data_IF_988280378476
#
_entry.id   IF_988280378476
#
_cell.length_a   1.000
_cell.length_b   1.000
_cell.length_c   1.000
_cell.angle_alpha   90.00
_cell.angle_beta   90.00
_cell.angle_gamma   90.00
#
_symmetry.space_group_name_H-M   'P 1'
#
loop_
_entity.id
_entity.type
_entity.pdbx_description
1 polymer ?
#
# COMPACT_ATOMS: atom_id res chain seq x y z
N UNK A 1 -26.54 -8.31 6.74
CA UNK A 1 -26.00 -7.13 6.56
C UNK A 1 -25.97 -6.46 7.65
N UNK A 2 -25.14 -6.34 8.76
CA UNK A 2 -25.07 -5.39 9.50
C UNK A 2 -25.22 -3.58 9.03
N UNK A 3 -25.98 -2.80 9.42
CA UNK A 3 -26.50 -1.78 9.18
C UNK A 3 -25.10 -1.07 9.35
N UNK A 4 -24.77 0.33 7.99
CA UNK A 4 -23.64 0.78 8.11
C UNK A 4 -23.42 1.87 9.19
N UNK A 5 -24.38 1.96 9.69
CA UNK A 5 -24.24 2.32 11.42
C UNK A 5 -23.78 1.89 12.27
N UNK A 6 -24.10 0.27 12.52
CA UNK A 6 -23.22 -0.41 13.10
C UNK A 6 -21.79 -0.34 12.99
N UNK A 7 -21.11 -0.62 12.03
CA UNK A 7 -19.88 -0.79 11.62
C UNK A 7 -19.11 0.27 11.56
N UNK A 8 -19.75 1.63 11.77
CA UNK A 8 -19.25 2.61 11.45
C UNK A 8 -19.47 3.44 12.98
N UNK A 9 -20.26 2.89 14.14
CA UNK A 9 -20.30 3.08 15.61
C UNK A 9 -19.13 2.25 16.08
N UNK A 10 -19.36 0.81 15.55
CA UNK A 10 -18.10 -0.23 15.75
C UNK A 10 -16.41 0.48 15.60
N UNK A 11 -16.31 1.04 14.52
CA UNK A 11 -15.10 1.96 14.55
C UNK A 11 -14.81 2.99 15.34
N UNK A 12 -15.79 3.72 15.30
CA UNK A 12 -15.56 5.33 15.96
C UNK A 12 -15.90 4.78 17.55
N UNK A 13 -15.80 4.04 17.99
CA UNK A 13 -16.22 3.65 19.33
C UNK A 13 -14.95 2.72 20.01
N UNK A 14 -14.79 1.69 19.37
CA UNK A 14 -13.48 0.95 19.95
C UNK A 14 -12.60 1.22 18.91
N UNK A 15 -12.19 0.64 17.78
CA UNK A 15 -10.97 0.96 17.06
C UNK A 15 -10.50 2.00 16.76
N UNK A 16 -11.24 3.42 16.57
CA UNK A 16 -10.40 4.77 16.20
C UNK A 16 -9.94 5.16 17.45
N UNK A 17 -10.55 4.93 18.37
CA UNK A 17 -9.88 5.62 19.66
C UNK A 17 -8.81 4.59 20.51
N UNK A 18 -9.16 3.25 19.77
CA UNK A 18 -7.80 2.19 20.28
C UNK A 18 -6.50 2.32 19.22
N UNK A 19 -6.82 2.68 18.57
CA UNK A 19 -5.98 2.75 17.50
C UNK A 19 -5.17 4.05 17.56
N UNK A 20 -5.76 4.77 17.82
CA UNK A 20 -5.13 6.77 17.97
C UNK A 20 -4.10 6.77 19.54
N UNK A 21 -4.66 5.80 20.45
CA UNK A 21 -3.95 5.90 21.82
C UNK A 21 -2.61 5.44 21.74
N UNK A 22 -2.03 4.73 20.49
CA UNK A 22 -0.58 3.85 20.40
C UNK A 22 0.09 4.93 19.39
N UNK A 23 1.40 4.77 19.43
CA UNK A 23 2.11 5.41 18.80
C UNK A 23 1.63 5.15 17.23
N UNK A 24 2.19 6.25 16.15
CA UNK A 24 1.52 6.00 14.89
C UNK A 24 2.26 5.08 14.19
N UNK A 25 3.30 4.59 14.42
CA UNK A 25 4.12 3.59 13.73
C UNK A 25 3.65 2.39 13.81
N UNK A 26 3.57 2.00 15.76
CA UNK A 26 3.05 1.01 16.35
C UNK A 26 1.77 0.25 15.77
N UNK A 27 0.76 1.47 15.86
CA UNK A 27 -0.20 1.32 15.59
C UNK A 27 -0.62 0.56 13.73
N UNK A 28 0.55 1.48 13.19
CA UNK A 28 0.40 0.81 11.95
C UNK A 28 0.69 -0.99 11.76
N UNK A 29 1.78 -0.69 12.33
CA UNK A 29 2.41 -1.88 12.36
C UNK A 29 1.44 -3.69 12.80
N UNK A 30 1.03 -3.48 14.02
CA UNK A 30 -0.23 -4.17 14.71
C UNK A 30 -0.79 -4.57 13.68
N UNK A 31 -1.67 -3.12 12.86
CA UNK A 31 -2.77 -3.44 11.56
C UNK A 31 -2.40 -4.01 10.61
N UNK A 32 -1.39 -3.80 10.25
CA UNK A 32 -0.33 -4.46 9.13
C UNK A 32 -0.21 -6.39 9.86
N UNK A 33 0.29 -6.31 10.40
CA UNK A 33 0.58 -7.87 11.40
C UNK A 33 -1.14 -9.14 11.49
N UNK A 34 -2.24 -7.69 11.69
CA UNK A 34 -3.46 -8.45 12.29
C UNK A 34 -4.21 -8.45 10.82
N UNK A 35 -4.14 -8.13 9.27
CA UNK A 35 -4.59 -7.92 8.18
C UNK A 35 -3.85 -9.28 7.66
N UNK A 36 -2.70 -9.66 7.87
CA UNK A 36 -1.69 -10.53 7.32
C UNK A 36 -2.28 -11.66 8.02
N UNK A 37 -2.63 -11.98 9.32
CA UNK A 37 -2.89 -12.90 10.06
C UNK A 37 -4.35 -13.67 9.51
N UNK A 38 -4.89 -12.51 9.70
CA UNK A 38 -6.61 -12.70 9.05
C UNK A 38 -6.67 -13.08 7.91
N UNK A 39 -6.02 -13.02 6.85
CA UNK A 39 -6.07 -12.91 5.51
C UNK A 39 -5.21 -14.74 5.46
N UNK A 40 -4.96 -15.24 6.44
CA UNK A 40 -4.47 -16.72 6.54
C UNK A 40 -5.62 -17.47 6.53
N UNK A 41 -6.73 -17.36 7.08
CA UNK A 41 -7.66 -17.69 7.86
C UNK A 41 -8.85 -18.11 6.52
N UNK A 42 -9.05 -19.16 6.44
CA UNK A 42 -10.14 -19.64 5.12
C UNK A 42 -12.02 -18.63 5.46
N UNK A 43 -12.19 -18.24 4.55
CA UNK A 43 -13.82 -17.50 4.70
C UNK A 43 -13.12 -16.18 5.83
N UNK A 44 -12.44 -15.78 5.93
CA UNK A 44 -12.47 -13.84 6.57
C UNK A 44 -12.16 -13.58 5.23
N UNK A 45 -11.64 -13.45 4.46
CA UNK A 45 -10.94 -12.88 3.37
C UNK A 45 -12.71 -12.68 2.07
N UNK A 46 -13.19 -13.44 2.16
CA UNK A 46 -14.68 -13.31 1.67
C UNK A 46 -15.66 -12.65 2.47
N UNK A 47 -15.57 -13.13 4.00
CA UNK A 47 -16.40 -12.09 4.60
C UNK A 47 -16.04 -10.57 4.34
N UNK A 48 -14.76 -10.19 4.35
CA UNK A 48 -14.64 -8.80 4.47
C UNK A 48 -15.23 -8.10 3.13
N UNK A 49 -14.68 -9.07 2.09
CA UNK A 49 -15.64 -9.13 0.57
C UNK A 49 -16.83 -8.82 0.66
N UNK A 50 -17.82 -9.55 1.18
CA UNK A 50 -19.05 -9.34 1.05
C UNK A 50 -19.47 -8.07 2.16
N UNK A 51 -18.86 -7.53 3.21
CA UNK A 51 -19.14 -6.72 3.61
C UNK A 51 -18.28 -4.87 3.11
N UNK A 52 -17.64 -5.22 2.41
CA UNK A 52 -16.93 -4.30 1.83
C UNK A 52 -16.85 -3.40 0.50
N UNK A 53 -17.42 -4.57 -0.12
CA UNK A 53 -17.31 -4.24 -1.64
C UNK A 53 -18.50 -3.60 -2.03
N UNK A 54 -18.54 -2.75 -3.22
CA UNK A 54 -19.51 -2.34 -3.66
C UNK A 54 -19.27 -2.22 -4.89
N UNK A 55 -20.38 -2.47 -5.84
CA UNK A 55 -20.31 -2.80 -7.51
C UNK A 55 -21.42 -2.48 -7.94
N UNK A 56 -21.11 -1.17 -9.31
CA UNK A 56 -21.70 -0.31 -10.21
C UNK A 56 -21.10 -0.02 -11.56
N UNK A 57 -21.76 -0.38 -12.71
CA UNK A 57 -21.37 0.12 -13.81
C UNK A 57 -20.97 1.29 -13.62
N UNK A 58 -21.50 2.49 -13.14
CA UNK A 58 -21.63 4.04 -13.02
C UNK A 58 -20.25 4.13 -12.48
N UNK A 59 -19.57 3.32 -12.05
CA UNK A 59 -18.25 3.47 -11.29
C UNK A 59 -17.13 3.09 -11.86
N UNK A 60 -17.56 2.31 -13.25
CA UNK A 60 -16.20 2.12 -14.23
C UNK A 60 -15.68 2.96 -14.57
N UNK A 61 -14.21 2.73 -14.64
CA UNK A 61 -13.62 3.80 -15.26
C UNK A 61 -12.57 3.75 -16.14
N UNK A 62 -12.08 4.05 -17.25
CA UNK A 62 -10.82 3.98 -18.19
C UNK A 62 -10.06 5.07 -18.04
N UNK A 63 -9.13 4.56 -17.63
CA UNK A 63 -7.55 5.61 -17.36
C UNK A 63 -6.57 4.90 -18.13
N UNK A 64 -5.70 5.65 -19.39
CA UNK A 64 -4.99 5.57 -19.56
C UNK A 64 -4.58 3.69 -20.31
N UNK A 65 -5.72 3.55 -20.84
CA UNK A 65 -5.94 2.14 -21.77
C UNK A 65 -6.30 1.38 -20.60
N UNK A 66 -6.36 1.46 -19.18
CA UNK A 66 -6.72 0.65 -18.20
C UNK A 66 -8.11 0.92 -17.74
N UNK A 67 -8.86 -0.23 -17.72
CA UNK A 67 -10.37 -0.51 -17.06
C UNK A 67 -10.36 -0.96 -15.77
N UNK A 68 -11.05 0.24 -14.57
CA UNK A 68 -11.17 -0.16 -13.30
C UNK A 68 -12.20 -0.02 -12.66
N UNK A 69 -12.59 -1.39 -12.33
CA UNK A 69 -13.92 -1.72 -11.84
C UNK A 69 -14.32 -0.19 -10.94
N UNK A 70 -13.77 0.27 -10.34
CA UNK A 70 -14.65 1.56 -9.66
C UNK A 70 -12.95 2.67 -9.05
N UNK A 71 -13.16 4.00 -9.03
CA UNK A 71 -11.86 4.92 -9.40
C UNK A 71 -11.25 4.70 -8.17
N UNK A 72 -11.85 4.08 -6.70
CA UNK A 72 -11.33 4.43 -5.16
C UNK A 72 -10.04 3.44 -5.32
N UNK A 73 -8.96 3.82 -5.12
CA UNK A 73 -7.62 3.20 -4.70
C UNK A 73 -6.77 3.29 -3.29
N UNK A 74 -6.30 2.05 -2.79
CA UNK A 74 -5.56 2.49 -2.13
C UNK A 74 -3.98 3.19 -2.56
N UNK A 75 -3.38 4.09 -1.82
CA UNK A 75 -2.28 4.66 -2.33
C UNK A 75 -0.97 4.15 -1.86
N UNK A 76 0.16 4.34 -2.31
CA UNK A 76 1.40 3.82 -1.71
C UNK A 76 1.84 4.16 -0.58
N UNK A 77 2.29 3.48 0.52
CA UNK A 77 3.15 3.85 1.39
C UNK A 77 2.15 2.98 2.49
N UNK A 78 1.05 2.59 2.36
CA UNK A 78 0.39 2.07 3.30
C UNK A 78 0.95 0.50 3.37
N UNK A 79 0.63 -0.36 2.22
CA UNK A 79 1.69 -1.55 1.74
C UNK A 79 2.55 -1.15 0.99
N UNK A 80 4.01 -1.57 1.75
CA UNK A 80 5.86 -1.29 1.23
C UNK A 80 6.13 -2.29 0.59
N UNK A 81 5.45 -3.74 0.95
CA UNK A 81 6.26 -4.68 0.60
C UNK A 81 5.04 -5.60 -0.20
N UNK A 82 3.95 -5.16 -0.33
CA UNK A 82 2.80 -6.33 -1.47
C UNK A 82 2.60 -7.36 -0.54
N UNK A 83 2.58 -7.56 0.70
CA UNK A 83 2.16 -8.43 1.81
C UNK A 83 0.61 -8.51 2.07
N UNK A 84 0.13 -6.97 2.39
CA UNK A 84 -1.10 -7.03 2.53
C UNK A 84 -2.33 -7.11 0.87
N UNK A 85 -1.93 -7.02 -0.18
CA UNK A 85 -2.56 -6.74 -1.19
C UNK A 85 -3.59 -8.14 -1.18
N UNK A 86 -3.39 -9.08 -0.29
CA UNK A 86 -4.45 -10.56 -0.72
C UNK A 86 -5.83 -9.84 0.37
N UNK A 87 -5.42 -8.99 1.24
CA UNK A 87 -6.81 -8.58 2.00
C UNK A 87 -7.22 -7.66 1.41
N UNK A 88 -6.52 -6.12 0.93
CA UNK A 88 -6.65 -4.55 0.22
C UNK A 88 -7.39 -5.07 -0.80
N UNK A 89 -7.00 -6.38 -1.79
CA UNK A 89 -7.64 -6.77 -3.11
C UNK A 89 -9.29 -6.85 -2.84
N UNK A 90 -9.35 -7.26 -1.52
CA UNK A 90 -11.12 -7.84 -1.17
C UNK A 90 -11.96 -6.51 -0.24
N UNK A 91 -11.30 -5.20 -0.01
CA UNK A 91 -11.78 -4.15 1.23
C UNK A 91 -12.58 -3.51 -0.10
N UNK A 92 -12.81 -3.73 -1.60
CA UNK A 92 -13.86 -3.17 -2.29
C UNK A 92 -12.99 -1.80 -3.01
N UNK A 93 -11.64 -1.69 -2.85
CA UNK A 93 -10.93 -0.74 -3.65
C UNK A 93 -10.98 -0.98 -5.06
N UNK A 94 -10.98 -0.39 -6.30
CA UNK A 94 -10.96 -1.05 -7.81
C UNK A 94 -8.99 -0.71 -8.27
N UNK A 95 -8.20 -0.15 -7.34
CA UNK A 95 -6.80 -0.77 -7.17
C UNK A 95 -6.13 -0.73 -5.52
N UNK A 96 -4.30 -1.10 -6.16
CA UNK A 96 -4.03 -1.11 -4.87
C UNK A 96 -2.78 -0.52 -5.51
N UNK A 97 -2.02 0.16 -4.38
CA UNK A 97 -0.26 0.78 -4.87
C UNK A 97 -0.11 0.22 -4.25
N UNK A 98 1.15 -0.43 -4.64
CA UNK A 98 2.47 -1.29 -3.30
C UNK A 98 3.42 -0.29 -3.49
N UNK A 99 4.11 -0.20 -2.08
CA UNK A 99 5.44 0.33 -2.31
C UNK A 99 5.49 2.18 -1.14
N UNK A 100 6.41 2.74 -1.43
CA UNK A 100 7.86 2.72 -2.50
C UNK A 100 8.73 1.61 -2.00
N UNK A 101 8.45 0.96 -3.12
CA UNK A 101 10.10 -0.36 -3.23
C UNK A 101 11.21 0.46 -3.74
N UNK A 102 12.65 0.18 -3.14
CA UNK A 102 14.06 0.67 -3.61
C UNK A 102 14.49 -0.76 -3.78
N UNK A 103 15.41 -0.18 -5.00
CA UNK A 103 16.46 -1.05 -4.83
C UNK A 103 16.96 -1.74 -4.41
N UNK A 104 17.38 -1.47 -3.17
CA UNK A 104 17.67 -1.86 -1.98
C UNK A 104 17.05 -1.76 -0.91
N UNK A 105 17.38 -2.82 0.15
CA UNK A 105 16.49 -2.41 1.62
C UNK A 105 17.35 -1.26 2.63
N UNK A 106 16.15 -0.76 2.79
CA UNK A 106 16.53 0.35 3.70
C UNK A 106 15.70 0.95 4.95
N UNK A 107 16.52 1.10 6.26
CA UNK A 107 15.52 1.50 7.37
C UNK A 107 14.25 2.63 7.48
N UNK A 108 14.81 3.37 6.58
CA UNK A 108 14.45 4.92 6.44
C UNK A 108 15.00 5.58 7.19
N UNK A 109 14.11 6.96 7.74
CA UNK A 109 14.57 7.58 8.39
C UNK A 109 14.32 7.39 10.22
N UNK A 110 15.02 8.45 10.90
CA UNK A 110 14.80 7.88 12.14
C UNK A 110 13.95 7.99 12.70
N UNK A 111 13.40 7.32 13.80
CA UNK A 111 12.12 7.92 14.62
C UNK A 111 12.05 8.78 15.27
N UNK A 112 11.06 9.71 16.04
CA UNK A 112 9.64 9.36 15.74
C UNK A 112 9.68 10.21 14.27
N UNK A 113 8.76 9.77 13.10
CA UNK A 113 8.63 9.78 11.63
C UNK A 113 7.38 9.98 11.08
N UNK A 114 6.30 10.07 12.18
CA UNK A 114 4.59 9.75 11.53
C UNK A 114 4.45 10.34 12.68
N UNK A 115 3.57 11.62 12.46
CA UNK A 115 2.51 12.52 13.21
C UNK A 115 1.18 12.61 12.89
N UNK A 116 0.55 12.00 14.04
CA UNK A 116 -0.95 12.52 13.57
C UNK A 116 -1.66 13.63 14.15
N UNK A 117 -2.82 14.03 13.52
CA UNK A 117 -3.24 15.15 14.00
C UNK A 117 -4.84 15.16 13.86
N UNK A 118 -5.51 14.28 15.00
CA UNK A 118 -6.99 13.61 14.81
C UNK A 118 -7.83 14.74 14.34
N UNK A 119 -7.87 15.68 15.19
CA UNK A 119 -9.07 17.02 14.88
C UNK A 119 -9.25 17.07 13.85
N UNK A 120 -8.05 17.51 13.22
CA UNK A 120 -7.50 17.69 11.65
C UNK A 120 -8.00 16.64 10.19
N UNK A 121 -7.90 15.88 10.94
CA UNK A 121 -8.15 14.40 10.21
C UNK A 121 -6.58 14.19 8.96
N UNK A 122 -5.89 14.62 9.76
CA UNK A 122 -4.35 15.01 9.47
C UNK A 122 -3.11 13.84 9.75
N UNK A 123 -2.24 13.93 8.93
CA UNK A 123 -0.88 12.70 9.56
C UNK A 123 -0.19 13.62 8.47
N UNK A 124 1.27 13.91 8.99
CA UNK A 124 2.62 14.40 8.56
C UNK A 124 3.39 13.37 8.61
N UNK A 125 4.23 12.70 7.52
CA UNK A 125 5.40 11.35 7.90
C UNK A 125 6.77 12.02 7.10
N UNK A 126 7.80 11.56 7.61
CA UNK A 126 8.98 11.78 6.81
C UNK A 126 9.56 10.55 7.18
N UNK A 127 8.72 9.16 6.49
CA UNK A 127 9.62 7.58 6.51
C UNK A 127 10.33 7.44 6.03
N UNK A 128 11.01 8.00 4.53
CA UNK A 128 12.71 7.88 4.17
C UNK A 128 12.34 6.60 3.63
N UNK A 129 11.33 5.95 2.99
CA UNK A 129 11.36 4.80 2.08
C UNK A 129 11.41 3.66 2.76
N UNK A 130 11.49 3.64 4.14
CA UNK A 130 11.51 2.31 4.52
C UNK A 130 11.10 0.67 3.94
N UNK A 131 11.65 -0.11 3.44
CA UNK A 131 11.15 -1.16 2.54
C UNK A 131 12.49 -2.23 2.61
N UNK A 132 12.15 -3.58 2.43
CA UNK A 132 13.01 -4.57 2.19
C UNK A 132 14.07 -4.91 1.07
N UNK A 133 13.51 -3.67 0.14
CA UNK A 133 13.95 -3.94 -1.25
C UNK A 133 13.21 -4.41 -1.89
N UNK A 134 13.62 -4.30 -3.61
CA UNK A 134 12.71 -4.81 -4.61
C UNK A 134 12.80 -6.57 -4.41
N UNK A 135 13.96 -7.27 -4.39
CA UNK A 135 14.27 -8.35 -5.04
C UNK A 135 13.08 -9.32 -3.55
N UNK A 136 13.10 -8.51 -2.31
CA UNK A 136 12.19 -8.95 -1.11
C UNK A 136 10.53 -9.06 -2.01
N UNK A 137 10.11 -8.05 -2.43
CA UNK A 137 8.70 -7.46 -2.91
C UNK A 137 8.19 -8.24 -4.19
N UNK A 138 9.08 -8.35 -4.77
CA UNK A 138 9.27 -9.20 -6.15
C UNK A 138 9.01 -10.44 -5.63
N UNK A 139 9.22 -11.37 -4.63
CA UNK A 139 9.08 -12.94 -4.27
C UNK A 139 7.86 -12.58 -3.75
N UNK A 140 7.23 -11.72 -2.90
CA UNK A 140 6.07 -11.70 -2.05
C UNK A 140 5.11 -11.74 -2.89
N UNK A 141 5.33 -10.58 -4.41
CA UNK A 141 4.27 -10.12 -5.75
C UNK A 141 4.31 -11.44 -6.19
N UNK A 142 5.08 -11.85 -6.25
CA UNK A 142 5.05 -13.17 -7.73
C UNK A 142 4.58 -14.46 -6.87
N UNK A 143 4.31 -15.02 -5.87
CA UNK A 143 3.58 -15.46 -5.00
C UNK A 143 1.71 -15.42 -4.91
N UNK A 144 1.55 -14.16 -4.84
CA UNK A 144 -0.12 -14.40 -4.97
C UNK A 144 -0.57 -13.73 -6.53
N UNK A 145 -1.85 -14.44 -6.37
CA UNK A 145 -2.69 -14.38 -7.47
C UNK A 145 -3.25 -13.11 -7.39
N UNK A 146 -2.86 -12.25 -8.92
CA UNK A 146 -3.59 -10.84 -9.12
C UNK A 146 -5.08 -10.54 -8.52
N UNK A 147 -5.99 -10.39 -8.33
CA UNK A 147 -7.54 -10.21 -8.08
C UNK A 147 -7.65 -8.75 -8.91
N UNK A 148 -7.20 -7.63 -8.86
CA UNK A 148 -7.90 -6.21 -8.74
C UNK A 148 -6.15 -5.86 -9.78
N UNK A 149 -5.95 -4.65 -9.77
CA UNK A 149 -5.46 -4.09 -10.50
C UNK A 149 -4.46 -3.38 -9.33
N UNK A 150 -2.91 -3.77 -9.82
CA UNK A 150 -1.68 -3.97 -8.84
C UNK A 150 -0.99 -2.53 -9.51
N UNK A 151 -0.64 -1.66 -8.94
CA UNK A 151 0.20 -0.58 -9.38
C UNK A 151 1.95 -0.93 -8.25
N UNK A 152 2.65 -0.63 -8.80
CA UNK A 152 3.74 -0.12 -8.25
C UNK A 152 4.49 0.48 -8.24
N UNK A 153 4.99 1.36 -6.67
CA UNK A 153 5.29 2.28 -6.61
C UNK A 153 6.87 2.36 -5.95
N UNK A 154 8.08 2.89 -7.27
CA UNK A 154 9.23 2.57 -7.30
C UNK A 154 10.20 3.85 -6.91
N UNK A 155 11.03 3.41 -5.91
CA UNK A 155 11.47 4.99 -5.53
C UNK A 155 13.07 4.88 -5.51
N UNK A 156 13.95 6.03 -5.03
CA UNK A 156 15.31 5.51 -5.50
C UNK A 156 15.97 5.16 -3.89
N UNK A 157 16.74 4.29 -3.99
CA UNK A 157 17.58 3.59 -2.85
C UNK A 157 18.57 4.84 -2.30
N UNK A 158 18.31 5.09 -0.75
CA UNK A 158 19.06 6.30 -0.19
C UNK A 158 20.71 5.74 -0.05
N UNK A 159 21.49 6.04 -1.11
CA UNK A 159 23.00 6.12 -1.21
C UNK A 159 23.79 6.31 -0.37
N UNK A 160 24.69 5.74 0.52
CA UNK A 160 25.77 6.41 0.90
C UNK A 160 26.96 5.02 0.65
N UNK A 161 28.22 5.82 -0.11
CA UNK A 161 28.42 6.59 -0.93
C UNK A 161 27.90 5.92 -2.18
N UNK A 162 28.29 6.77 -3.26
CA UNK A 162 27.84 6.28 -4.44
C UNK A 162 28.06 4.98 -5.41
N UNK A 163 27.88 4.01 -5.03
CA UNK A 163 28.02 2.51 -5.78
C UNK A 163 27.15 2.11 -6.44
N UNK A 164 26.93 1.85 -7.86
CA UNK A 164 26.23 1.64 -8.77
C UNK A 164 24.64 1.26 -8.70
N UNK A 165 24.13 2.59 -9.12
CA UNK A 165 22.43 2.51 -9.04
C UNK A 165 21.67 1.83 -10.36
N UNK A 166 21.90 0.04 -10.07
CA UNK A 166 21.67 -0.73 -11.41
C UNK A 166 20.38 -1.17 -11.49
N UNK A 167 19.64 -1.07 -10.06
CA UNK A 167 18.50 -2.02 -10.18
C UNK A 167 17.35 -1.01 -10.19
N UNK A 168 17.72 0.43 -10.01
CA UNK A 168 16.13 0.70 -10.12
C UNK A 168 15.61 0.69 -12.00
N UNK A 169 16.70 0.73 -12.77
CA UNK A 169 16.43 0.03 -14.07
C UNK A 169 15.55 -0.83 -13.93
N UNK A 170 15.80 -1.96 -13.58
CA UNK A 170 15.71 -3.30 -13.16
C UNK A 170 14.80 -3.52 -12.98
N UNK A 171 13.85 -2.99 -11.95
CA UNK A 171 12.28 -3.00 -11.44
C UNK A 171 11.69 -2.25 -12.61
N UNK A 172 12.31 -1.32 -12.83
CA UNK A 172 11.46 -0.60 -14.13
C UNK A 172 11.01 -1.93 -15.30
N UNK A 173 12.17 -2.06 -15.53
CA UNK A 173 12.59 -3.30 -16.87
C UNK A 173 11.79 -4.79 -16.97
N UNK A 174 11.88 -5.01 -15.20
CA UNK A 174 11.07 -6.25 -14.60
C UNK A 174 9.45 -5.84 -14.96
N UNK A 175 9.37 -4.79 -14.02
CA UNK A 175 7.59 -4.27 -13.56
C UNK A 175 6.75 -4.49 -15.30
N UNK A 176 7.73 -4.01 -16.11
CA UNK A 176 6.82 -3.57 -17.50
C UNK A 176 6.26 -4.93 -18.50
N UNK A 177 6.86 -6.27 -17.79
CA UNK A 177 6.17 -7.53 -18.66
C UNK A 177 5.46 -8.05 -17.18
N UNK A 178 4.84 -6.65 -15.94
CA UNK A 178 4.21 -8.18 -14.91
C UNK A 178 2.92 -7.04 -14.90
N UNK A 179 3.69 -5.69 -14.83
CA UNK A 179 2.46 -4.53 -14.80
C UNK A 179 1.84 -3.47 -15.75
N UNK A 180 0.55 -3.53 -15.44
CA UNK A 180 -0.31 -2.35 -15.82
C UNK A 180 0.26 -0.87 -15.76
N UNK A 181 0.95 -0.85 -14.56
CA UNK A 181 0.98 0.59 -13.72
C UNK A 181 1.79 0.46 -13.18
N UNK A 182 2.90 1.56 -13.17
CA UNK A 182 4.18 1.79 -12.81
C UNK A 182 3.71 3.79 -12.25
N UNK A 183 4.12 3.86 -11.19
CA UNK A 183 4.43 5.04 -10.83
C UNK A 183 5.59 5.15 -10.06
N UNK A 184 6.66 6.05 -10.84
CA UNK A 184 7.66 7.39 -10.16
C UNK A 184 7.42 8.28 -9.21
N UNK A 185 7.24 7.96 -8.22
CA UNK A 185 7.46 9.00 -7.31
C UNK A 185 8.03 10.24 -7.83
N UNK A 186 7.75 11.94 -7.54
CA UNK A 186 7.47 12.55 -8.45
C UNK A 186 9.41 13.63 -7.50
N UNK A 187 9.25 12.88 -6.49
CA UNK A 187 10.83 13.16 -5.49
C UNK A 187 11.76 12.76 -6.08
N UNK A 188 11.62 11.47 -6.70
CA UNK A 188 12.68 10.93 -7.57
C UNK A 188 13.10 11.36 -8.50
N UNK A 189 12.10 11.56 -9.48
CA UNK A 189 12.20 13.04 -10.67
C UNK A 189 12.52 14.06 -10.84
N UNK A 190 12.98 15.27 -9.79
CA UNK A 190 13.64 15.99 -9.43
C UNK A 190 14.92 16.23 -8.96
N UNK A 191 15.55 14.53 -8.79
CA UNK A 191 17.18 14.29 -8.65
C UNK A 191 17.61 13.83 -9.85
N UNK A 192 16.82 13.33 -10.82
CA UNK A 192 16.87 12.71 -11.93
C UNK A 192 17.42 13.95 -13.42
N UNK A 193 17.26 15.03 -13.00
CA UNK A 193 17.53 15.80 -13.98
C UNK A 193 19.08 16.96 -13.37
N UNK A 194 19.31 16.52 -12.37
CA UNK A 194 20.71 16.80 -11.29
C UNK A 194 21.78 16.12 -11.63
#
# INVERSE_FOLDING_TARGET
>A
MFSSTLKQAAYSTFLKPFFLSLDPETAHELAKNLLNISAKFPGILTLVESMTSYRSDRLKTRVAGIEFENPLGMGAGFDKTGELYPFLSRMGFGHIEVGTITGQSQPGNLKPRVFRYPEDQALINRMGFNNPGADSAERIIASQKKRKIRGINAGKTKSFPKKKQSKITFILSRSFHLMRITRLSISALRILRD
#
